data_IF_867569868729
#
_entry.id   IF_867569868729
#
_cell.length_a   1.000
_cell.length_b   1.000
_cell.length_c   1.000
_cell.angle_alpha   90.00
_cell.angle_beta   90.00
_cell.angle_gamma   90.00
#
_symmetry.space_group_name_H-M   'P 1'
#
loop_
_entity.id
_entity.type
_entity.pdbx_description
1 polymer ?
#
# COMPACT_ATOMS: atom_id res chain seq x y z
N UNK A 1 20.12 14.58 -36.23
CA UNK A 1 19.94 15.22 -35.48
C UNK A 1 19.00 14.59 -34.77
N UNK A 2 18.28 13.88 -33.60
CA UNK A 2 17.61 13.42 -32.90
C UNK A 2 16.87 14.85 -32.06
N UNK A 3 15.98 15.62 -32.43
CA UNK A 3 15.33 16.63 -31.27
C UNK A 3 14.67 15.23 -30.16
N UNK A 4 15.63 15.33 -29.10
CA UNK A 4 14.93 14.78 -27.76
C UNK A 4 13.15 15.61 -27.92
N UNK A 5 12.44 14.48 -27.86
CA UNK A 5 10.84 15.24 -27.65
C UNK A 5 11.14 15.76 -26.23
N UNK A 6 10.66 17.08 -25.52
CA UNK A 6 10.80 18.10 -24.81
C UNK A 6 9.58 17.32 -23.90
N UNK A 7 8.49 16.50 -23.94
CA UNK A 7 7.49 15.59 -23.50
C UNK A 7 7.53 15.73 -22.05
N UNK A 8 8.81 15.44 -21.28
CA UNK A 8 9.17 15.50 -19.65
C UNK A 8 8.26 16.55 -19.38
N UNK A 9 8.19 17.98 -19.66
CA UNK A 9 7.76 19.02 -19.45
C UNK A 9 6.45 19.05 -18.83
N UNK A 10 5.32 17.83 -19.72
CA UNK A 10 4.18 17.63 -18.88
C UNK A 10 4.26 16.66 -18.20
N UNK A 11 5.47 16.07 -17.55
CA UNK A 11 5.54 15.03 -16.57
C UNK A 11 4.81 15.78 -15.06
N UNK A 12 4.19 15.22 -14.14
CA UNK A 12 3.72 15.36 -12.87
C UNK A 12 5.10 15.70 -12.28
N UNK A 13 5.91 15.68 -12.46
CA UNK A 13 7.54 16.08 -11.50
C UNK A 13 8.64 16.75 -12.69
N UNK A 14 8.40 17.27 -13.67
CA UNK A 14 9.04 17.82 -14.64
C UNK A 14 10.64 17.60 -14.87
N UNK A 15 10.80 16.42 -14.79
CA UNK A 15 12.63 15.91 -14.59
C UNK A 15 12.83 15.04 -15.78
N UNK A 16 13.71 15.83 -16.69
CA UNK A 16 14.47 15.27 -17.77
C UNK A 16 14.77 13.81 -17.59
N UNK A 17 15.85 13.36 -16.22
CA UNK A 17 16.10 12.02 -16.31
C UNK A 17 15.42 11.81 -14.82
N UNK A 18 15.67 10.46 -15.16
CA UNK A 18 15.20 9.99 -13.70
C UNK A 18 16.25 9.70 -13.08
N UNK A 19 16.32 10.48 -11.63
CA UNK A 19 17.31 10.41 -10.75
C UNK A 19 17.76 8.74 -10.08
N UNK A 20 19.38 8.88 -9.97
CA UNK A 20 20.19 7.92 -9.98
C UNK A 20 19.48 7.30 -8.73
N UNK A 21 18.78 6.00 -8.59
CA UNK A 21 18.26 4.89 -7.66
C UNK A 21 19.81 5.29 -6.77
N UNK A 22 19.50 5.47 -6.10
CA UNK A 22 20.42 5.65 -4.60
C UNK A 22 19.65 4.57 -4.26
N UNK A 23 20.87 3.01 -4.45
CA UNK A 23 20.92 2.43 -3.63
C UNK A 23 20.91 2.36 -2.10
N UNK A 24 19.84 2.66 -1.74
CA UNK A 24 19.73 2.77 0.03
C UNK A 24 19.63 0.96 0.25
N UNK A 25 20.94 1.28 0.81
CA UNK A 25 20.87 -0.62 1.82
C UNK A 25 20.34 0.15 2.75
N UNK A 26 18.91 0.60 2.86
CA UNK A 26 17.97 0.78 3.76
C UNK A 26 18.56 -0.48 4.66
N UNK A 27 19.22 -1.19 6.07
CA UNK A 27 19.18 -1.80 6.72
C UNK A 27 17.56 -1.35 7.09
N UNK A 28 16.46 -2.19 6.03
CA UNK A 28 15.11 -2.29 6.45
C UNK A 28 15.36 -2.80 7.20
N UNK A 29 14.95 -3.13 8.22
CA UNK A 29 14.32 -3.70 9.71
C UNK A 29 14.02 -5.21 8.77
N UNK A 30 14.27 -6.24 8.50
CA UNK A 30 13.77 -7.32 7.52
C UNK A 30 12.83 -7.69 8.83
N UNK A 31 11.40 -7.59 8.93
CA UNK A 31 10.25 -8.15 9.32
C UNK A 31 10.25 -10.00 9.43
N UNK A 32 11.07 -10.53 10.50
CA UNK A 32 11.34 -11.84 10.86
C UNK A 32 10.04 -12.31 10.37
N UNK A 33 10.31 -13.65 10.04
CA UNK A 33 9.28 -14.83 9.05
C UNK A 33 8.38 -14.01 8.47
N UNK A 34 8.49 -12.72 7.41
CA UNK A 34 8.23 -12.11 6.18
C UNK A 34 7.52 -13.45 5.52
N UNK A 35 6.35 -13.65 4.94
CA UNK A 35 6.03 -14.67 3.75
C UNK A 35 6.48 -13.76 2.11
N UNK A 36 6.68 -14.17 1.45
CA UNK A 36 6.60 -13.50 0.22
C UNK A 36 5.25 -13.38 -0.38
N UNK A 37 4.73 -11.81 -0.94
CA UNK A 37 3.62 -12.24 -1.78
C UNK A 37 3.75 -13.18 -2.95
N UNK A 38 4.82 -13.38 -3.39
CA UNK A 38 5.00 -14.59 -4.11
C UNK A 38 4.38 -16.02 -3.66
N UNK A 39 4.52 -16.40 -2.62
CA UNK A 39 4.59 -17.96 -1.94
C UNK A 39 2.64 -17.84 -1.21
N UNK A 40 2.00 -15.96 -2.35
CA UNK A 40 0.17 -16.04 -1.80
C UNK A 40 -0.26 -17.49 -2.91
N UNK A 41 -1.48 -18.16 -2.37
CA UNK A 41 -2.11 -19.29 -2.64
C UNK A 41 -2.79 -18.69 -4.14
N UNK A 42 -2.55 -19.70 -4.89
CA UNK A 42 -3.50 -19.31 -6.36
C UNK A 42 -4.64 -18.85 -6.40
N UNK A 43 -5.74 -19.22 -5.02
CA UNK A 43 -7.00 -18.68 -5.26
C UNK A 43 -6.86 -17.25 -4.75
N UNK A 44 -5.95 -17.48 -4.15
CA UNK A 44 -6.32 -15.83 -3.37
C UNK A 44 -5.66 -14.85 -4.45
N UNK A 45 -4.81 -15.21 -5.55
CA UNK A 45 -4.33 -14.52 -6.97
C UNK A 45 -5.04 -14.08 -7.85
N UNK A 46 -6.51 -15.22 -7.96
CA UNK A 46 -7.58 -15.41 -9.13
C UNK A 46 -8.21 -14.17 -8.62
N UNK A 47 -8.48 -13.62 -6.97
CA UNK A 47 -9.77 -13.40 -7.07
C UNK A 47 -11.12 -13.82 -6.77
N UNK A 48 -11.03 -14.88 -6.62
CA UNK A 48 -12.07 -16.35 -6.71
C UNK A 48 -13.29 -16.00 -5.31
N UNK A 49 -12.12 -15.95 -4.64
CA UNK A 49 -12.94 -15.42 -2.85
C UNK A 49 -13.16 -14.28 -2.17
N UNK A 50 -14.02 -13.73 -1.73
CA UNK A 50 -14.26 -12.22 -0.89
C UNK A 50 -13.53 -12.84 0.62
N UNK A 51 -13.25 -11.35 0.83
CA UNK A 51 -12.62 -11.43 2.40
C UNK A 51 -11.64 -11.55 2.28
N UNK A 52 -10.08 -11.17 0.84
CA UNK A 52 -8.99 -11.11 1.41
C UNK A 52 -8.49 -9.42 1.08
N UNK A 53 -7.73 -9.12 1.69
CA UNK A 53 -7.61 -7.36 1.87
C UNK A 53 -6.38 -6.95 1.36
N UNK A 54 -5.70 -5.97 0.49
CA UNK A 54 -4.72 -5.36 0.81
C UNK A 54 -4.85 -3.63 1.10
N UNK A 55 -3.81 -3.48 2.24
CA UNK A 55 -3.53 -2.20 2.71
C UNK A 55 -2.57 -1.41 2.45
N UNK A 56 -2.98 -0.24 1.95
CA UNK A 56 -1.69 1.01 1.87
C UNK A 56 -1.99 2.20 2.58
N UNK A 57 -0.73 2.87 3.02
CA UNK A 57 -0.68 3.89 3.62
C UNK A 57 -0.30 5.07 2.89
N UNK A 58 -0.87 5.87 2.81
CA UNK A 58 -0.58 6.71 2.22
C UNK A 58 -0.59 8.43 3.52
N UNK A 59 0.28 9.12 2.66
CA UNK A 59 1.19 10.44 3.00
C UNK A 59 1.08 11.47 2.37
N UNK A 60 0.42 12.41 3.29
CA UNK A 60 0.36 13.74 2.31
C UNK A 60 1.49 14.73 2.90
N UNK A 61 2.43 15.27 2.58
CA UNK A 61 3.62 15.61 2.63
C UNK A 61 3.52 17.28 3.58
N UNK A 62 2.49 17.90 2.38
CA UNK A 62 2.33 19.60 2.63
C UNK A 62 1.43 19.36 4.42
N UNK A 63 0.44 18.25 4.87
CA UNK A 63 0.17 18.60 6.03
C UNK A 63 0.06 17.45 6.86
N UNK A 64 0.97 16.57 7.23
CA UNK A 64 1.30 15.79 7.85
C UNK A 64 0.32 14.57 8.00
N UNK A 65 -1.08 14.95 7.00
CA UNK A 65 -1.87 13.79 7.53
C UNK A 65 -1.65 12.42 6.78
N UNK A 66 -2.11 11.45 7.09
CA UNK A 66 -2.04 10.02 7.22
C UNK A 66 -3.48 9.62 6.83
N UNK A 67 -3.63 8.70 5.95
CA UNK A 67 -4.69 7.72 5.79
C UNK A 67 -4.24 6.71 5.47
N UNK A 68 -5.15 5.35 6.12
CA UNK A 68 -5.39 4.11 5.54
C UNK A 68 -6.41 3.51 4.69
N UNK A 69 -5.98 3.34 3.79
CA UNK A 69 -7.16 2.55 2.59
C UNK A 69 -7.01 1.09 3.05
N UNK A 70 -8.00 0.22 3.01
CA UNK A 70 -8.33 -1.26 2.86
C UNK A 70 -9.15 -1.25 1.73
N UNK A 71 -8.50 -1.84 0.45
CA UNK A 71 -9.09 -2.59 -0.53
C UNK A 71 -9.54 -3.88 -0.75
N UNK A 72 -10.32 -4.69 -0.59
CA UNK A 72 -10.85 -5.76 -1.29
C UNK A 72 -10.95 -6.02 -2.56
N UNK A 73 -10.04 -7.48 -2.39
CA UNK A 73 -9.37 -7.71 -3.81
C UNK A 73 -10.93 -8.02 -4.92
N UNK A 74 -11.86 -9.28 -4.67
CA UNK A 74 -13.23 -9.54 -5.52
C UNK A 74 -13.80 -8.33 -5.58
N UNK A 75 -14.54 -7.78 -4.77
CA UNK A 75 -15.19 -6.78 -5.04
C UNK A 75 -15.22 -5.46 -5.30
N UNK A 76 -13.76 -5.09 -4.94
CA UNK A 76 -13.00 -3.90 -5.12
C UNK A 76 -14.09 -2.88 -3.91
N UNK A 77 -14.29 -2.93 -3.65
CA UNK A 77 -14.78 -2.62 -2.03
C UNK A 77 -14.11 -1.64 -0.87
N UNK A 78 -13.96 -0.73 -0.64
CA UNK A 78 -12.87 0.45 -0.44
C UNK A 78 -13.30 0.80 1.13
N UNK A 79 -12.52 0.72 2.10
CA UNK A 79 -12.50 1.18 3.37
C UNK A 79 -11.20 2.05 3.71
N UNK A 80 -11.78 3.42 4.24
CA UNK A 80 -10.64 4.13 4.48
C UNK A 80 -10.61 4.71 5.98
N UNK A 81 -9.63 5.72 6.66
CA UNK A 81 -9.81 6.03 7.92
C UNK A 81 -8.60 7.10 7.84
N UNK A 82 -8.87 7.95 8.38
CA UNK A 82 -7.49 9.10 8.52
C UNK A 82 -6.97 8.83 9.63
N UNK A 83 -5.28 9.27 9.89
CA UNK A 83 -4.21 8.83 11.04
C UNK A 83 -4.11 10.07 11.93
N UNK A 84 -4.01 9.83 12.92
CA UNK A 84 -3.08 11.12 13.26
C UNK A 84 -1.59 11.45 13.34
N UNK A 85 -0.69 10.56 12.81
CA UNK A 85 0.70 9.46 12.78
C UNK A 85 0.53 8.12 12.07
N UNK A 86 1.90 7.72 11.52
CA UNK A 86 2.16 6.59 10.98
C UNK A 86 2.90 5.54 12.09
N UNK A 87 2.84 5.87 13.00
CA UNK A 87 2.95 5.10 14.14
C UNK A 87 2.70 3.74 14.14
N UNK A 88 2.76 2.63 14.35
CA UNK A 88 2.42 1.16 14.25
C UNK A 88 0.86 0.70 15.47
N UNK A 89 0.83 1.49 16.49
CA UNK A 89 -0.07 1.27 17.38
C UNK A 89 -1.03 2.23 16.74
N UNK A 90 -0.86 3.54 15.79
CA UNK A 90 -2.42 3.80 15.44
C UNK A 90 -2.95 3.50 14.25
N UNK A 91 -1.86 3.00 13.48
CA UNK A 91 -2.54 1.75 11.98
C UNK A 91 -3.07 0.52 12.74
N UNK A 92 -2.30 -0.07 13.90
CA UNK A 92 -2.94 -1.00 14.61
C UNK A 92 -4.23 -1.32 14.69
N UNK A 93 -4.48 0.20 15.58
CA UNK A 93 -6.04 0.61 15.92
C UNK A 93 -6.54 0.82 14.89
N UNK A 94 -6.50 1.45 14.10
CA UNK A 94 -6.98 1.83 12.91
C UNK A 94 -7.59 0.35 11.86
N UNK A 95 -6.48 -0.46 11.49
CA UNK A 95 -7.06 -1.75 11.36
C UNK A 95 -8.06 -2.40 12.17
N UNK A 96 -8.06 -2.38 13.32
CA UNK A 96 -8.90 -3.22 14.27
C UNK A 96 -9.85 -2.29 13.73
N UNK A 97 -10.03 -1.41 13.64
CA UNK A 97 -11.96 -0.42 13.74
C UNK A 97 -12.52 -0.81 12.73
N UNK A 98 -11.28 -0.61 11.18
CA UNK A 98 -11.87 -0.98 9.95
C UNK A 98 -12.45 -2.34 9.87
N UNK A 99 -11.56 -3.35 10.30
CA UNK A 99 -11.96 -4.65 9.98
C UNK A 99 -12.79 -5.36 11.24
N UNK A 100 -12.95 -4.63 12.49
CA UNK A 100 -13.74 -5.35 13.27
C UNK A 100 -14.91 -5.38 13.08
N UNK A 101 -15.84 -4.52 12.33
CA UNK A 101 -16.80 -4.82 12.13
C UNK A 101 -17.48 -5.38 11.04
N UNK A 102 -16.53 -6.47 10.00
CA UNK A 102 -16.68 -7.29 9.33
C UNK A 102 -17.16 -8.36 10.01
N UNK A 103 -17.72 -9.04 9.28
CA UNK A 103 -17.93 -10.93 9.85
C UNK A 103 -16.94 -11.55 9.36
N UNK A 104 -16.44 -12.45 10.23
CA UNK A 104 -15.54 -13.39 10.02
C UNK A 104 -15.19 -13.90 8.12
N UNK A 105 -16.39 -14.39 7.70
CA UNK A 105 -15.82 -14.48 6.33
C UNK A 105 -15.58 -13.56 5.82
N UNK A 106 -15.57 -12.43 5.79
CA UNK A 106 -15.07 -11.13 5.38
C UNK A 106 -13.57 -10.78 5.43
N UNK A 107 -13.38 -11.56 6.51
CA UNK A 107 -11.80 -11.10 7.09
C UNK A 107 -10.69 -12.30 6.85
N UNK A 108 -10.49 -12.63 5.46
CA UNK A 108 -9.56 -14.14 5.34
C UNK A 108 -8.54 -13.63 5.66
N UNK A 109 -7.64 -12.54 4.69
CA UNK A 109 -6.41 -12.18 4.96
C UNK A 109 -6.61 -10.75 4.90
N UNK A 110 -5.02 -9.90 5.02
CA UNK A 110 -5.15 -8.73 5.09
C UNK A 110 -3.20 -8.92 3.98
N UNK A 111 -3.19 -7.99 3.20
CA UNK A 111 -2.21 -7.91 2.86
C UNK A 111 -1.60 -6.21 2.90
N UNK A 112 -0.03 -5.95 3.80
CA UNK A 112 -0.48 -4.86 3.88
C UNK A 112 1.16 -4.17 2.90
N UNK A 113 1.56 -3.39 2.23
CA UNK A 113 2.55 -2.84 1.19
C UNK A 113 3.86 -2.75 2.47
N UNK A 114 4.85 -3.01 2.77
CA UNK A 114 5.89 -2.21 3.08
C UNK A 114 6.40 -1.34 2.86
N UNK A 115 6.14 -0.05 3.40
CA UNK A 115 6.82 1.06 2.91
C UNK A 115 7.77 1.86 3.79
#
# INVERSE_FOLDING_TARGET
MHSGSKLWKYLARHKRKRGIKRNFLSSATMISNRISIHERPKYIKDKLNFGHWEGDLMSFIKNSQHIIVLHERKTLFIKSLRLKNKQANTVTKALFNLMGKLPLTAKQTLTLDNG
#
